data_IF_354867503453
#
_entry.id   IF_354867503453
#
_cell.length_a   1.000
_cell.length_b   1.000
_cell.length_c   1.000
_cell.angle_alpha   90.00
_cell.angle_beta   90.00
_cell.angle_gamma   90.00
#
_symmetry.space_group_name_H-M   'P 1'
#
loop_
_entity.id
_entity.type
_entity.pdbx_description
1 polymer ?
#
# COMPACT_ATOMS: atom_id res chain seq x y z
N UNK A 1 15.21 -3.73 -14.55
CA UNK A 1 15.21 -2.73 -13.64
C UNK A 1 13.95 -1.77 -13.87
N UNK A 2 13.40 -0.80 -12.77
CA UNK A 2 12.06 -0.14 -13.08
C UNK A 2 12.24 1.07 -12.61
N UNK A 3 12.26 2.22 -13.34
CA UNK A 3 11.80 3.69 -12.45
C UNK A 3 10.73 3.73 -11.87
N UNK A 4 10.59 4.18 -10.61
CA UNK A 4 9.78 4.71 -9.86
C UNK A 4 10.65 6.10 -9.03
N UNK A 5 9.33 7.47 -10.02
CA UNK A 5 10.21 8.55 -9.77
C UNK A 5 11.30 8.53 -10.43
N UNK A 6 12.54 9.42 -9.27
CA UNK A 6 13.58 9.35 -9.44
C UNK A 6 14.49 7.89 -8.48
N UNK A 7 13.51 7.06 -8.08
CA UNK A 7 14.34 5.36 -8.25
C UNK A 7 14.43 4.62 -8.88
N UNK A 8 14.80 3.57 -8.69
CA UNK A 8 15.26 2.54 -9.73
C UNK A 8 15.31 1.22 -9.00
N UNK A 9 14.32 0.51 -9.08
CA UNK A 9 13.30 -1.00 -8.08
C UNK A 9 13.76 -2.17 -9.19
N UNK A 10 14.28 -2.93 -8.41
CA UNK A 10 14.21 -4.40 -9.21
C UNK A 10 12.98 -4.76 -9.99
N UNK A 11 12.60 -4.81 -11.43
CA UNK A 11 10.77 -5.19 -11.76
C UNK A 11 10.83 -6.70 -11.41
N UNK A 12 12.02 -7.67 -11.74
CA UNK A 12 11.69 -8.57 -11.42
C UNK A 12 13.79 -9.06 -11.18
N UNK A 13 13.82 -10.56 -10.74
CA UNK A 13 15.17 -11.03 -9.89
C UNK A 13 15.65 -11.69 -10.90
N UNK A 14 15.20 -12.44 -11.68
CA UNK A 14 15.43 -13.60 -12.55
C UNK A 14 15.55 -13.38 -13.98
N UNK A 15 16.12 -13.97 -14.65
CA UNK A 15 15.69 -13.70 -16.37
C UNK A 15 15.47 -15.29 -16.75
N UNK A 16 15.33 -16.06 -15.92
CA UNK A 16 15.08 -17.22 -15.71
C UNK A 16 13.90 -17.49 -15.41
N UNK A 17 13.48 -17.14 -14.79
CA UNK A 17 12.25 -16.99 -13.45
C UNK A 17 11.05 -16.19 -13.93
N UNK A 18 9.75 -16.23 -14.43
CA UNK A 18 8.98 -15.27 -14.78
C UNK A 18 8.60 -14.50 -13.21
N UNK A 19 7.78 -13.53 -13.60
CA UNK A 19 7.43 -12.73 -12.11
C UNK A 19 6.10 -13.58 -11.79
N UNK A 20 5.39 -14.55 -12.47
CA UNK A 20 4.67 -15.82 -11.69
C UNK A 20 5.44 -16.52 -10.63
N UNK A 21 6.55 -16.95 -10.61
CA UNK A 21 7.14 -17.96 -9.61
C UNK A 21 7.31 -17.13 -8.80
N UNK A 22 7.79 -15.90 -8.47
CA UNK A 22 8.16 -15.13 -7.40
C UNK A 22 7.25 -14.65 -6.75
N UNK A 23 5.48 -14.71 -7.14
CA UNK A 23 4.25 -14.66 -7.01
C UNK A 23 3.89 -15.72 -6.46
N UNK A 24 4.13 -16.93 -6.27
CA UNK A 24 4.07 -18.31 -6.15
C UNK A 24 4.80 -18.81 -4.98
N UNK A 25 6.48 -18.14 -5.39
CA UNK A 25 7.22 -18.35 -4.06
C UNK A 25 6.64 -17.73 -2.47
N UNK A 26 5.98 -16.60 -2.78
CA UNK A 26 5.55 -15.39 -1.79
C UNK A 26 4.23 -16.49 -0.96
N UNK A 27 3.67 -16.68 -2.09
CA UNK A 27 2.06 -17.28 -1.66
C UNK A 27 2.75 -18.95 -0.99
N UNK A 28 3.61 -19.55 -1.14
CA UNK A 28 3.88 -21.02 -1.12
C UNK A 28 4.25 -21.39 0.27
N UNK A 29 5.65 -19.55 0.10
CA UNK A 29 7.00 -19.80 0.93
C UNK A 29 7.41 -18.95 1.99
N UNK A 30 8.19 -17.91 1.35
CA UNK A 30 8.31 -16.38 1.64
C UNK A 30 9.20 -15.73 0.68
N UNK A 31 8.99 -14.67 0.47
CA UNK A 31 9.77 -13.77 -0.43
C UNK A 31 10.41 -12.44 0.32
N UNK A 32 11.24 -11.67 -0.15
CA UNK A 32 12.14 -10.64 0.65
C UNK A 32 12.19 -9.82 -0.75
N UNK A 33 11.78 -8.33 -0.19
CA UNK A 33 11.59 -7.39 -1.71
C UNK A 33 12.22 -6.42 -1.05
N UNK A 34 12.86 -5.22 -1.65
CA UNK A 34 13.30 -4.15 -1.01
C UNK A 34 12.48 -2.65 -1.30
N UNK A 35 12.08 -2.29 0.00
CA UNK A 35 11.24 -0.87 0.33
C UNK A 35 11.75 0.27 0.47
N UNK A 36 13.77 0.40 0.65
CA UNK A 36 14.02 1.58 0.92
C UNK A 36 13.26 2.70 0.06
N UNK A 37 12.59 2.55 -0.72
CA UNK A 37 12.34 3.73 -1.88
C UNK A 37 11.16 4.20 -1.09
N UNK A 38 10.11 3.65 -0.31
CA UNK A 38 9.32 4.75 0.62
C UNK A 38 9.84 5.95 1.58
N UNK A 39 9.07 6.60 1.68
CA UNK A 39 9.41 7.97 2.30
C UNK A 39 9.73 7.50 3.88
N UNK A 40 10.38 7.80 4.38
CA UNK A 40 10.77 7.71 6.25
C UNK A 40 10.76 8.78 7.04
N UNK A 41 10.08 9.39 7.91
CA UNK A 41 9.78 10.55 8.41
C UNK A 41 10.14 10.00 10.04
N UNK A 42 10.77 11.19 10.93
CA UNK A 42 10.39 10.97 12.45
C UNK A 42 9.59 12.43 12.89
N UNK A 43 9.14 12.24 13.40
CA UNK A 43 8.10 13.81 13.88
C UNK A 43 7.90 13.50 15.51
N UNK A 44 8.78 14.38 16.28
CA UNK A 44 8.79 14.45 17.62
C UNK A 44 8.66 15.74 18.09
N UNK A 45 8.08 15.82 19.95
CA UNK A 45 7.64 17.11 20.62
C UNK A 45 6.28 17.15 21.22
N UNK A 46 6.04 18.15 21.89
CA UNK A 46 4.94 18.05 22.63
C UNK A 46 3.46 18.05 21.95
N UNK A 47 3.69 18.64 20.40
CA UNK A 47 2.69 18.55 19.33
C UNK A 47 3.01 18.34 18.22
N UNK A 48 3.56 16.70 18.33
CA UNK A 48 4.00 15.99 17.22
C UNK A 48 2.49 15.75 16.75
N UNK A 49 1.85 14.83 17.88
CA UNK A 49 0.73 14.36 17.52
C UNK A 49 -0.60 15.44 16.77
N UNK A 50 -0.88 16.44 16.84
CA UNK A 50 -1.32 17.41 16.43
C UNK A 50 -1.31 17.73 15.32
N UNK A 51 0.37 17.68 14.85
CA UNK A 51 0.54 17.91 13.75
C UNK A 51 0.27 16.61 13.09
N UNK A 52 0.23 15.53 13.57
CA UNK A 52 -0.43 14.20 12.92
C UNK A 52 -1.49 14.30 12.40
N UNK A 53 -2.40 14.59 13.41
CA UNK A 53 -4.13 14.61 13.87
C UNK A 53 -4.67 15.98 13.18
N UNK A 54 -3.94 16.68 12.43
CA UNK A 54 -4.25 17.80 11.49
C UNK A 54 -4.05 16.96 9.55
N UNK A 55 -3.20 16.38 9.55
CA UNK A 55 -2.91 15.97 8.26
C UNK A 55 -3.12 14.64 7.56
N UNK A 56 -3.30 13.38 8.85
CA UNK A 56 -4.03 12.44 8.28
C UNK A 56 -5.77 11.99 8.98
N UNK A 57 -6.31 11.37 7.70
CA UNK A 57 -7.57 11.93 7.89
C UNK A 57 -8.16 10.68 9.14
N UNK A 58 -7.13 10.05 9.35
CA UNK A 58 -7.24 9.09 10.29
C UNK A 58 -7.41 9.77 11.71
N UNK A 59 -8.06 9.40 12.92
CA UNK A 59 -7.50 9.51 14.33
C UNK A 59 -6.22 8.97 14.48
N UNK A 60 -5.28 9.77 14.78
CA UNK A 60 -3.85 9.32 15.89
C UNK A 60 -4.23 9.21 17.31
N UNK A 61 -5.29 9.55 17.53
CA UNK A 61 -6.14 9.77 19.35
C UNK A 61 -5.97 8.32 19.97
N UNK A 62 -5.38 7.83 20.69
CA UNK A 62 -5.40 6.25 21.01
C UNK A 62 -4.49 5.42 20.48
N UNK A 63 -3.53 5.69 19.86
CA UNK A 63 -2.12 5.25 19.20
C UNK A 63 -1.62 5.23 20.28
N UNK A 64 -1.38 3.52 21.21
CA UNK A 64 -0.71 3.30 21.71
C UNK A 64 1.20 3.05 21.57
N UNK A 65 2.15 3.11 22.51
CA UNK A 65 3.35 2.93 22.05
C UNK A 65 3.94 1.47 21.65
N UNK A 66 4.34 1.55 20.73
CA UNK A 66 4.73 -0.12 20.28
C UNK A 66 3.31 -0.08 19.23
N UNK A 67 2.72 0.56 18.71
CA UNK A 67 1.62 0.30 17.94
C UNK A 67 2.08 1.40 16.83
N UNK A 68 1.43 0.61 15.41
CA UNK A 68 1.43 1.57 14.15
C UNK A 68 -0.11 1.73 13.52
N UNK A 69 -0.07 2.63 12.60
CA UNK A 69 -1.93 2.56 12.04
C UNK A 69 -1.34 2.61 10.55
N UNK A 70 -2.32 2.22 9.61
CA UNK A 70 -2.45 2.91 8.44
C UNK A 70 -3.14 3.87 8.24
N UNK A 71 -2.40 5.16 7.63
CA UNK A 71 -3.02 6.61 7.40
C UNK A 71 -2.74 6.93 6.34
N UNK A 72 -3.77 7.86 6.15
CA UNK A 72 -4.02 8.28 4.69
C UNK A 72 -3.86 9.75 5.15
N UNK A 73 -3.88 10.93 4.08
CA UNK A 73 -3.27 12.13 3.78
C UNK A 73 -4.20 12.38 2.60
N UNK A 74 -4.90 13.88 3.07
CA UNK A 74 -5.94 14.49 2.25
C UNK A 74 -5.29 15.29 0.97
N UNK A 75 -5.40 16.00 0.22
CA UNK A 75 -5.19 17.55 -0.34
C UNK A 75 -6.82 17.97 0.21
N UNK A 76 -6.60 19.95 -0.28
CA UNK A 76 -7.57 20.31 0.71
C UNK A 76 -8.89 20.53 -0.30
N UNK A 77 -9.30 19.55 -1.14
CA UNK A 77 -10.25 19.14 -2.15
C UNK A 77 -10.93 17.82 -1.60
N UNK A 78 -10.14 16.83 -0.57
CA UNK A 78 -10.50 15.88 -0.15
C UNK A 78 -10.07 14.58 -0.88
N UNK A 79 -9.70 14.79 -1.63
CA UNK A 79 -8.79 13.74 -2.81
C UNK A 79 -7.52 13.16 -2.30
N UNK A 80 -7.25 12.11 -2.57
CA UNK A 80 -6.37 11.02 -1.36
C UNK A 80 -5.07 11.59 -2.29
N UNK A 81 -4.36 12.07 -1.40
CA UNK A 81 -2.78 12.71 -1.76
C UNK A 81 -1.76 11.71 -1.42
N UNK A 82 -1.86 10.94 -0.41
CA UNK A 82 -0.75 10.29 -0.31
C UNK A 82 -1.16 8.74 1.00
N UNK A 83 -0.33 7.56 0.96
CA UNK A 83 -0.82 6.73 2.03
C UNK A 83 0.70 6.49 2.71
N UNK A 84 0.14 5.91 3.69
CA UNK A 84 1.50 4.98 4.86
C UNK A 84 1.12 4.19 6.12
N UNK A 85 2.21 4.49 6.90
CA UNK A 85 1.72 4.03 7.64
C UNK A 85 2.67 5.01 8.97
N UNK A 86 1.61 4.91 10.25
CA UNK A 86 2.53 5.98 11.16
C UNK A 86 2.52 4.99 12.53
N UNK A 87 4.05 4.70 13.18
CA UNK A 87 3.64 4.19 14.45
C UNK A 87 4.46 5.25 15.61
N UNK A 88 3.96 4.91 16.97
CA UNK A 88 4.44 5.35 18.34
C UNK A 88 5.38 4.87 18.47
N UNK A 89 6.86 5.26 18.91
CA UNK A 89 7.75 4.70 19.30
C UNK A 89 8.22 5.15 20.45
N UNK A 90 7.43 6.24 20.98
CA UNK A 90 7.81 6.85 22.44
C UNK A 90 7.45 7.95 22.96
N UNK A 91 7.39 8.36 24.09
CA UNK A 91 6.67 9.66 24.35
C UNK A 91 7.08 10.99 23.33
N UNK A 92 5.45 11.21 22.99
CA UNK A 92 5.60 12.28 21.69
C UNK A 92 6.61 12.26 20.99
N UNK A 93 6.58 10.75 20.35
CA UNK A 93 7.78 10.39 18.76
C UNK A 93 7.08 9.63 17.95
N UNK A 94 7.18 9.47 16.81
CA UNK A 94 6.34 9.07 15.92
C UNK A 94 7.21 9.15 14.70
N UNK A 95 7.19 7.52 13.79
CA UNK A 95 7.58 7.06 12.72
C UNK A 95 6.51 7.24 11.59
N UNK A 96 6.79 7.66 10.64
CA UNK A 96 5.52 7.63 9.59
C UNK A 96 6.62 7.95 8.36
N UNK A 97 5.56 6.72 7.22
CA UNK A 97 6.20 6.49 5.78
C UNK A 97 4.93 6.91 4.80
N UNK A 98 5.57 7.23 3.82
CA UNK A 98 5.23 7.69 2.92
C UNK A 98 5.03 6.77 1.62
N UNK A 99 4.03 7.09 0.31
CA UNK A 99 4.53 6.11 -0.83
C UNK A 99 6.00 6.78 -1.60
N UNK A 100 6.61 6.30 -2.13
CA UNK A 100 7.64 6.16 -3.15
C UNK A 100 7.95 7.78 -3.69
N UNK A 101 6.54 7.85 -4.84
CA UNK A 101 6.58 8.90 -5.38
C UNK A 101 6.43 10.32 -4.86
N UNK A 102 5.76 10.29 -3.43
CA UNK A 102 5.22 11.64 -2.67
C UNK A 102 6.13 12.24 -1.43
N UNK A 103 6.87 11.25 -1.60
CA UNK A 103 7.93 11.73 0.17
C UNK A 103 8.00 13.45 0.43
N UNK A 104 8.75 13.91 -0.73
CA UNK A 104 8.96 15.46 -1.21
C UNK A 104 7.57 16.17 -1.11
N UNK A 105 6.62 15.34 -1.69
CA UNK A 105 5.05 16.45 -1.61
C UNK A 105 4.70 15.93 0.00
N UNK A 106 4.82 15.34 0.47
CA UNK A 106 4.04 14.72 1.63
C UNK A 106 4.52 15.84 2.79
N UNK A 107 5.91 15.87 2.80
CA UNK A 107 6.91 16.42 3.98
C UNK A 107 6.47 18.03 3.98
N UNK A 108 5.85 18.49 2.51
CA UNK A 108 5.93 20.21 2.33
C UNK A 108 4.63 20.65 2.71
N UNK A 109 3.58 19.70 2.61
CA UNK A 109 1.99 19.66 2.90
C UNK A 109 2.17 19.40 4.41
N UNK A 110 2.84 18.95 5.24
CA UNK A 110 3.27 18.97 6.17
C UNK A 110 3.23 20.56 7.13
N UNK A 111 4.81 21.10 6.28
CA UNK A 111 5.05 22.03 6.29
C UNK A 111 4.22 23.19 6.53
N UNK A 112 3.31 23.13 5.12
CA UNK A 112 2.41 24.25 4.52
C UNK A 112 1.45 24.10 5.94
N UNK A 113 0.97 23.11 6.17
CA UNK A 113 -0.72 23.67 7.22
C UNK A 113 -0.14 23.31 8.35
N UNK A 114 1.02 23.50 8.79
CA UNK A 114 1.75 23.43 10.39
C UNK A 114 2.30 25.13 10.43
N UNK A 115 2.50 26.10 9.12
CA UNK A 115 3.53 27.12 9.35
C UNK A 115 3.21 27.96 10.30
N UNK A 116 1.86 28.39 10.38
CA UNK A 116 1.25 29.39 11.08
C UNK A 116 0.73 28.96 12.34
N UNK A 117 0.97 28.03 12.85
CA UNK A 117 0.40 27.04 14.59
C UNK A 117 1.69 27.47 15.23
N UNK A 118 1.98 27.53 16.15
CA UNK A 118 2.64 28.06 17.54
C UNK A 118 2.88 26.37 18.02
N UNK A 119 3.37 25.50 17.13
CA UNK A 119 3.65 24.11 17.32
C UNK A 119 4.85 23.63 18.06
N UNK A 120 5.04 23.20 18.97
CA UNK A 120 6.72 22.70 19.71
C UNK A 120 7.04 21.07 18.79
N UNK A 121 7.34 21.03 17.72
CA UNK A 121 7.60 19.72 17.07
C UNK A 121 9.20 19.91 16.28
N UNK A 122 9.58 18.55 16.01
CA UNK A 122 10.27 18.57 14.75
C UNK A 122 10.38 17.76 13.93
N UNK A 123 10.73 17.80 12.83
CA UNK A 123 10.33 16.86 11.50
C UNK A 123 11.77 16.37 11.32
N UNK A 124 12.18 15.41 10.78
CA UNK A 124 13.62 14.57 10.25
C UNK A 124 12.95 13.66 9.26
N UNK A 125 13.83 14.10 8.15
CA UNK A 125 13.38 13.19 6.67
C UNK A 125 14.50 11.72 7.05
N UNK A 126 14.69 10.31 6.80
CA UNK A 126 15.18 9.83 7.59
C UNK A 126 15.43 8.27 5.94
N UNK A 127 14.57 8.92 5.00
CA UNK A 127 14.84 8.30 3.98
C UNK A 127 16.04 7.75 3.11
N UNK A 128 17.05 8.19 3.29
CA UNK A 128 18.39 8.25 2.56
C UNK A 128 19.05 7.53 3.88
N UNK A 129 18.73 7.87 5.49
CA UNK A 129 19.40 7.11 6.20
C UNK A 129 18.96 5.83 6.88
N UNK A 130 17.61 5.61 6.38
CA UNK A 130 17.16 4.27 6.25
C UNK A 130 16.74 3.36 5.38
N UNK A 131 17.10 2.24 5.36
CA UNK A 131 16.60 1.22 4.41
C UNK A 131 15.38 0.14 4.81
N UNK A 132 14.77 0.04 3.76
CA UNK A 132 13.21 -0.80 4.19
C UNK A 132 13.75 -2.44 3.30
N UNK A 133 13.17 -3.15 4.16
CA UNK A 133 13.01 -4.60 3.86
C UNK A 133 11.73 -5.24 4.11
N UNK A 134 11.05 -5.71 3.05
CA UNK A 134 10.00 -6.48 3.67
C UNK A 134 9.99 -8.07 3.30
N UNK A 135 9.76 -8.71 4.09
CA UNK A 135 9.55 -9.90 3.94
C UNK A 135 8.15 -10.89 4.30
N UNK A 136 7.76 -11.41 3.38
CA UNK A 136 6.49 -11.67 3.22
C UNK A 136 6.10 -13.19 2.67
N UNK A 137 5.33 -13.78 3.41
CA UNK A 137 4.39 -15.46 2.95
C UNK A 137 4.68 -16.23 4.01
N UNK A 138 3.55 -17.33 4.14
CA UNK A 138 3.97 -18.41 5.37
C UNK A 138 4.78 -18.62 6.61
N UNK A 139 6.10 -18.43 5.59
CA UNK A 139 7.43 -18.60 6.66
C UNK A 139 8.20 -17.32 7.14
N UNK A 140 7.63 -16.56 6.75
CA UNK A 140 8.20 -15.02 6.96
C UNK A 140 8.55 -15.27 8.70
N UNK A 141 7.65 -15.14 9.22
CA UNK A 141 8.05 -15.67 11.27
C UNK A 141 9.21 -16.31 11.14
N UNK A 142 9.03 -17.46 10.47
CA UNK A 142 10.14 -18.43 10.97
C UNK A 142 11.31 -18.08 10.41
N UNK A 143 11.40 -17.58 9.40
CA UNK A 143 12.88 -17.26 9.11
C UNK A 143 13.38 -15.49 10.15
N UNK A 144 12.25 -14.98 10.31
CA UNK A 144 12.88 -14.10 11.53
C UNK A 144 12.92 -14.51 12.94
N UNK A 145 12.17 -15.57 13.62
CA UNK A 145 12.97 -16.35 14.19
C UNK A 145 14.22 -16.67 14.74
N UNK A 146 14.99 -16.84 13.46
CA UNK A 146 16.33 -17.35 13.69
C UNK A 146 17.23 -16.21 13.57
N UNK A 147 16.68 -14.73 13.85
CA UNK A 147 17.76 -13.57 13.49
C UNK A 147 16.84 -12.62 14.52
N UNK A 148 16.15 -12.54 15.32
CA UNK A 148 15.69 -11.89 16.44
C UNK A 148 15.30 -12.35 17.54
N UNK A 149 15.74 -12.10 19.15
CA UNK A 149 15.23 -12.52 20.44
C UNK A 149 13.97 -12.30 21.24
N UNK A 150 13.32 -11.53 20.09
CA UNK A 150 11.73 -11.02 20.34
C UNK A 150 10.77 -11.91 20.43
N UNK A 151 9.57 -12.28 21.18
CA UNK A 151 8.45 -13.24 20.91
C UNK A 151 7.74 -12.27 20.05
N UNK A 152 7.59 -13.21 18.88
CA UNK A 152 6.99 -13.02 17.28
C UNK A 152 5.83 -13.36 17.35
N UNK A 153 5.09 -14.39 18.14
CA UNK A 153 3.55 -14.77 18.67
C UNK A 153 2.85 -13.57 18.12
N UNK A 154 1.83 -14.09 18.06
CA UNK A 154 0.44 -12.89 18.06
C UNK A 154 -0.07 -12.54 18.95
N UNK A 155 0.50 -12.77 20.23
CA UNK A 155 0.39 -11.86 21.29
C UNK A 155 1.62 -10.62 21.52
N UNK A 156 2.98 -11.71 21.63
CA UNK A 156 4.09 -11.00 21.85
C UNK A 156 4.31 -9.93 20.55
N UNK A 157 4.25 -10.06 19.23
CA UNK A 157 4.38 -9.52 18.31
C UNK A 157 3.13 -8.82 17.62
N UNK A 158 1.62 -8.36 18.21
CA UNK A 158 0.25 -8.71 17.29
C UNK A 158 0.23 -7.94 15.57
N UNK A 159 -0.59 -7.90 14.89
CA UNK A 159 -0.48 -6.95 14.04
C UNK A 159 -0.30 -5.45 14.27
N UNK A 160 0.05 -5.02 13.48
CA UNK A 160 -0.17 -3.36 13.43
C UNK A 160 1.12 -3.06 14.69
N UNK A 161 2.02 -4.24 15.07
CA UNK A 161 3.08 -3.68 15.91
C UNK A 161 4.36 -3.20 15.35
N UNK A 162 5.37 -2.27 16.10
CA UNK A 162 6.29 -2.22 15.90
C UNK A 162 7.48 -2.24 17.24
N UNK A 163 8.14 -2.80 17.03
CA UNK A 163 9.40 -3.08 17.60
C UNK A 163 11.14 -2.81 17.26
N UNK A 164 11.51 -1.82 18.45
CA UNK A 164 13.09 -2.04 18.17
C UNK A 164 13.93 -3.09 18.92
N UNK A 165 14.95 -4.12 17.73
CA UNK A 165 15.22 -5.12 17.91
C UNK A 165 16.68 -5.17 17.35
N UNK A 166 17.55 -6.30 17.24
CA UNK A 166 18.80 -6.11 16.52
C UNK A 166 18.71 -7.86 15.29
N UNK A 167 19.29 -7.58 14.70
CA UNK A 167 19.74 -8.69 13.59
C UNK A 167 21.15 -8.73 13.33
N UNK A 168 22.02 -9.23 14.19
CA UNK A 168 23.14 -9.80 13.37
C UNK A 168 24.28 -8.49 14.09
N UNK A 169 23.55 -7.55 15.33
CA UNK A 169 24.40 -6.66 15.94
C UNK A 169 23.71 -5.73 16.00
N UNK A 170 23.08 -5.04 14.86
CA UNK A 170 22.63 -3.95 14.01
C UNK A 170 20.74 -3.61 14.86
N UNK A 171 20.92 -2.86 15.14
CA UNK A 171 20.03 -2.23 15.71
C UNK A 171 19.04 -2.10 14.63
N UNK A 172 18.15 -2.52 14.63
CA UNK A 172 16.44 -2.33 13.46
C UNK A 172 15.22 -2.34 14.20
N UNK A 173 14.40 -1.69 13.34
CA UNK A 173 12.94 -1.32 13.52
C UNK A 173 12.07 -1.92 12.65
N UNK A 174 11.67 -3.28 13.25
CA UNK A 174 10.47 -4.35 13.09
C UNK A 174 9.41 -3.71 13.08
N UNK A 175 8.46 -3.65 11.83
CA UNK A 175 7.40 -3.59 11.92
C UNK A 175 6.17 -4.71 11.21
N UNK A 176 5.39 -5.37 11.93
CA UNK A 176 4.57 -6.47 11.60
C UNK A 176 3.52 -5.80 10.94
N UNK A 177 3.56 -5.76 9.38
CA UNK A 177 2.67 -4.72 8.51
C UNK A 177 2.87 -5.52 6.50
N UNK A 178 1.93 -5.57 5.72
CA UNK A 178 2.60 -6.18 4.79
C UNK A 178 1.37 -5.64 3.47
N UNK A 179 1.90 -5.87 2.76
CA UNK A 179 1.56 -5.20 1.23
C UNK A 179 0.67 -6.30 0.43
N UNK A 180 0.93 -7.15 0.46
CA UNK A 180 0.88 -8.56 -0.22
C UNK A 180 0.33 -9.10 -0.11
N UNK A 181 -0.91 -9.16 1.15
CA UNK A 181 -1.69 -10.13 1.57
C UNK A 181 -1.49 -11.36 2.44
N UNK A 182 0.08 -11.59 2.76
CA UNK A 182 0.78 -12.78 3.41
C UNK A 182 1.07 -12.00 4.85
N UNK A 183 1.28 -12.84 5.59
CA UNK A 183 2.34 -13.10 7.25
C UNK A 183 3.65 -11.82 6.31
N UNK A 184 3.65 -10.42 6.82
CA UNK A 184 4.44 -9.62 6.23
C UNK A 184 5.03 -9.10 7.14
N UNK A 185 6.34 -8.86 7.29
CA UNK A 185 6.99 -7.84 8.26
C UNK A 185 8.30 -7.06 7.35
N UNK A 186 8.43 -5.67 7.87
CA UNK A 186 8.77 -4.49 7.27
C UNK A 186 10.10 -4.32 8.51
N UNK A 187 11.44 -4.35 7.43
CA UNK A 187 12.79 -4.54 8.23
C UNK A 187 13.33 -2.66 7.91
N UNK A 188 13.65 -2.14 8.95
CA UNK A 188 14.05 -0.28 8.76
C UNK A 188 15.57 -0.79 9.38
N UNK A 189 16.33 -0.47 8.66
CA UNK A 189 18.18 -0.56 9.13
C UNK A 189 18.63 0.41 8.63
N UNK A 190 19.85 1.11 9.77
CA UNK A 190 20.90 1.79 8.98
C UNK A 190 20.90 1.51 7.65
N UNK A 191 21.17 2.56 6.41
CA UNK A 191 21.24 2.38 4.96
C UNK A 191 22.55 1.65 4.66
N UNK A 192 23.74 1.73 5.65
CA UNK A 192 25.29 1.24 5.59
C UNK A 192 24.90 0.01 5.84
N UNK A 193 24.24 -0.84 6.77
CA UNK A 193 24.10 -2.28 7.38
C UNK A 193 23.37 -2.80 6.50
N UNK A 194 22.46 -2.38 5.57
CA UNK A 194 21.03 -2.78 4.35
C UNK A 194 21.46 -3.87 3.43
N UNK A 195 22.68 -3.94 2.83
CA UNK A 195 23.65 -5.06 1.98
C UNK A 195 24.10 -6.72 2.95
N UNK A 196 24.55 -6.03 3.74
CA UNK A 196 25.10 -7.65 5.29
C UNK A 196 23.82 -7.56 5.11
N UNK A 197 22.87 -6.84 5.93
CA UNK A 197 21.89 -7.53 6.40
C UNK A 197 20.57 -8.12 5.63
N UNK A 198 20.50 -7.98 3.82
CA UNK A 198 19.91 -9.13 3.39
C UNK A 198 20.08 -9.88 2.97
N UNK A 199 21.46 -10.02 2.53
CA UNK A 199 22.21 -11.37 3.00
C UNK A 199 22.13 -12.04 4.37
N UNK A 200 21.99 -11.69 5.10
CA UNK A 200 22.20 -12.25 6.69
C UNK A 200 20.49 -13.27 6.41
N UNK A 201 19.00 -12.20 6.13
CA UNK A 201 18.30 -12.65 6.31
C UNK A 201 17.84 -13.44 5.16
N UNK A 202 18.52 -13.67 3.78
CA UNK A 202 18.49 -14.62 2.60
C UNK A 202 19.04 -16.10 3.36
N UNK A 203 19.86 -16.25 4.18
CA UNK A 203 20.61 -16.78 4.40
C UNK A 203 20.28 -17.61 5.46
N UNK A 204 19.41 -16.81 6.23
CA UNK A 204 18.62 -17.52 7.21
C UNK A 204 17.18 -17.89 6.89
N UNK A 205 17.12 -17.57 5.86
CA UNK A 205 15.70 -17.93 5.30
C UNK A 205 15.76 -19.34 4.15
N UNK A 206 17.02 -19.89 4.25
CA UNK A 206 17.49 -20.59 3.01
C UNK A 206 16.55 -22.09 3.38
N UNK A 207 16.56 -22.11 4.25
CA UNK A 207 16.12 -23.47 4.57
C UNK A 207 14.50 -23.49 4.23
N UNK A 208 13.82 -22.51 4.28
CA UNK A 208 11.90 -21.93 3.62
C UNK A 208 12.29 -21.77 2.54
N UNK A 209 13.40 -21.83 1.39
CA UNK A 209 12.96 -21.44 0.29
C UNK A 209 12.72 -19.93 0.10
N UNK A 210 13.55 -19.02 0.56
CA UNK A 210 13.43 -17.58 1.03
C UNK A 210 13.75 -17.28 -0.52
N UNK A 211 13.09 -16.75 -1.57
CA UNK A 211 13.89 -15.34 -3.01
C UNK A 211 13.50 -13.80 -3.08
N UNK A 212 14.17 -13.60 -3.77
CA UNK A 212 13.94 -12.12 -4.02
C UNK A 212 12.62 -12.33 -4.51
N UNK A 213 11.75 -10.68 -4.51
CA UNK A 213 10.35 -10.52 -5.63
C UNK A 213 10.52 -9.13 -5.82
N UNK A 214 10.49 -9.17 -7.24
CA UNK A 214 10.69 -7.73 -7.81
C UNK A 214 8.89 -7.01 -7.80
N UNK A 215 9.22 -6.03 -8.27
CA UNK A 215 7.86 -4.59 -8.67
C UNK A 215 6.59 -5.37 -9.33
N UNK A 216 7.18 -6.11 -9.80
CA UNK A 216 6.10 -7.02 -11.22
C UNK A 216 5.46 -7.85 -10.16
N UNK A 217 5.71 -8.54 -9.20
CA UNK A 217 5.44 -9.74 -8.39
C UNK A 217 4.78 -8.83 -7.32
N UNK A 218 5.22 -8.06 -7.06
CA UNK A 218 4.49 -7.00 -5.78
C UNK A 218 3.11 -6.47 -5.97
N UNK A 219 2.92 -5.71 -7.86
CA UNK A 219 2.01 -5.50 -8.25
C UNK A 219 0.84 -6.46 -8.15
N UNK A 220 1.18 -7.65 -8.90
CA UNK A 220 0.21 -8.79 -8.75
C UNK A 220 -0.22 -8.96 -7.08
N UNK A 221 0.38 -9.07 -6.07
CA UNK A 221 -0.21 -9.82 -4.97
C UNK A 221 -0.41 -8.79 -4.50
N UNK A 222 -0.66 -7.32 -4.44
CA UNK A 222 -0.65 -6.47 -4.12
C UNK A 222 -2.54 -6.40 -4.70
N UNK A 223 -2.79 -6.16 -5.69
CA UNK A 223 -3.62 -6.40 -6.61
C UNK A 223 -4.58 -7.55 -6.36
N UNK A 224 -4.12 -8.95 -5.91
CA UNK A 224 -4.86 -9.76 -5.56
C UNK A 224 -5.66 -9.59 -4.17
N UNK A 225 -5.17 -8.54 -3.15
CA UNK A 225 -5.46 -8.23 -2.23
C UNK A 225 -6.57 -6.90 -2.26
N UNK A 226 -6.22 -6.19 -3.36
CA UNK A 226 -6.85 -4.89 -3.56
C UNK A 226 -6.24 -4.04 -2.92
N UNK A 227 -5.28 -3.81 -2.56
CA UNK A 227 -4.64 -2.44 -1.92
C UNK A 227 -4.30 -1.90 -3.05
N UNK A 228 -4.70 -0.47 -3.11
CA UNK A 228 -4.45 0.54 -4.14
C UNK A 228 -3.32 1.35 -3.71
N UNK A 229 -2.72 1.66 -4.67
CA UNK A 229 -1.50 2.12 -4.86
C UNK A 229 -1.55 3.84 -5.37
N UNK A 230 -1.02 4.81 -4.71
CA UNK A 230 -1.35 6.40 -4.72
C UNK A 230 -0.65 6.55 -6.41
N UNK A 231 -1.87 7.13 -6.67
CA UNK A 231 -1.16 7.41 -8.34
C UNK A 231 -1.62 6.69 -9.42
N UNK A 232 -1.85 5.53 -8.98
CA UNK A 232 -2.75 4.23 -9.97
C UNK A 232 -3.95 4.38 -9.88
N UNK A 233 -5.08 4.38 -8.72
CA UNK A 233 -6.17 3.62 -8.17
C UNK A 233 -6.77 5.42 -7.71
N UNK A 234 -5.93 5.93 -7.59
CA UNK A 234 -6.41 7.45 -6.85
C UNK A 234 -5.87 8.78 -7.97
N UNK A 235 -6.25 9.13 -9.14
CA UNK A 235 -6.11 9.93 -9.71
C UNK A 235 -6.37 11.46 -8.48
N UNK A 236 -6.06 12.68 -8.95
CA UNK A 236 -5.99 13.85 -8.37
C UNK A 236 -7.53 13.69 -8.01
N UNK A 237 -8.26 13.31 -8.60
CA UNK A 237 -9.84 13.55 -7.95
C UNK A 237 -10.72 12.71 -7.42
N UNK A 238 -10.03 11.62 -7.06
CA UNK A 238 -10.20 10.60 -6.02
C UNK A 238 -10.20 10.58 -4.62
N UNK A 239 -11.51 10.29 -4.37
CA UNK A 239 -11.44 10.70 -2.76
C UNK A 239 -11.40 9.12 -1.86
N UNK A 240 -11.44 9.39 -0.59
CA UNK A 240 -11.96 8.04 0.09
C UNK A 240 -12.92 7.47 -0.14
N UNK A 241 -14.16 7.97 -0.49
CA UNK A 241 -15.58 6.87 -0.55
C UNK A 241 -15.59 6.42 -1.89
N UNK A 242 -14.60 7.35 -3.12
CA UNK A 242 -14.80 6.51 -4.12
C UNK A 242 -14.12 5.31 -4.38
N UNK A 243 -13.13 5.16 -3.16
CA UNK A 243 -12.05 3.91 -3.40
C UNK A 243 -12.99 2.88 -2.02
N UNK A 244 -13.74 3.00 -1.53
CA UNK A 244 -14.40 2.03 -0.40
C UNK A 244 -13.80 2.20 0.79
N UNK A 245 -13.39 3.26 1.09
CA UNK A 245 -12.17 3.63 2.40
C UNK A 245 -12.86 4.16 3.45
N UNK A 246 -14.07 4.86 3.21
CA UNK A 246 -14.91 5.72 4.11
C UNK A 246 -14.33 5.36 5.68
N UNK A 247 -13.87 4.34 5.80
CA UNK A 247 -13.87 3.83 7.62
C UNK A 247 -13.06 4.36 7.58
N UNK A 248 -11.56 4.76 6.59
CA UNK A 248 -10.63 5.15 7.78
C UNK A 248 -10.81 6.83 8.51
N UNK A 249 -11.97 7.13 7.22
CA UNK A 249 -12.28 8.54 8.34
C UNK A 249 -12.72 8.87 9.49
N UNK A 250 -11.89 9.44 10.47
CA UNK A 250 -12.21 9.97 11.66
C UNK A 250 -13.79 10.11 12.10
N UNK A 251 -14.50 9.37 12.16
CA UNK A 251 -15.91 10.04 12.44
C UNK A 251 -16.40 10.85 13.64
N UNK A 252 -14.87 11.25 14.13
CA UNK A 252 -15.01 12.28 15.79
C UNK A 252 -14.64 14.01 15.33
N UNK A 253 -14.20 13.73 13.68
CA UNK A 253 -13.58 15.39 13.63
C UNK A 253 -14.96 15.75 13.08
N UNK A 254 -15.75 16.29 13.86
CA UNK A 254 -17.20 17.35 13.65
C UNK A 254 -16.36 18.61 13.46
N UNK A 255 -15.24 18.91 13.57
CA UNK A 255 -14.99 20.67 13.53
C UNK A 255 -13.97 20.90 12.33
N UNK A 256 -13.87 19.71 11.75
CA UNK A 256 -13.33 19.68 10.55
C UNK A 256 -11.84 20.72 10.51
N UNK A 257 -10.72 19.44 11.68
CA UNK A 257 -9.71 20.13 11.58
C UNK A 257 -8.69 19.81 10.88
N UNK A 258 -9.25 18.04 10.25
CA UNK A 258 -8.17 17.45 9.58
C UNK A 258 -8.04 17.98 8.21
N UNK A 259 -7.32 18.05 7.60
CA UNK A 259 -7.04 18.52 6.39
C UNK A 259 -7.83 17.72 5.43
N UNK A 260 -8.70 18.41 4.09
CA UNK A 260 -9.50 17.65 3.39
C UNK A 260 -10.55 17.36 4.00
N UNK A 261 -11.31 17.25 5.01
CA UNK A 261 -12.37 16.78 5.98
C UNK A 261 -13.34 17.59 5.25
N UNK A 262 -13.13 18.92 5.22
CA UNK A 262 -14.87 19.64 4.73
C UNK A 262 -15.19 19.23 3.18
N UNK A 263 -13.98 19.38 2.51
CA UNK A 263 -14.30 18.61 1.26
C UNK A 263 -15.13 17.34 0.92
N UNK A 264 -14.68 16.48 1.91
CA UNK A 264 -14.96 15.08 1.96
C UNK A 264 -16.15 15.06 2.39
N UNK A 265 -16.84 15.54 3.21
CA UNK A 265 -18.09 15.77 3.79
C UNK A 265 -19.09 16.52 2.86
N UNK A 266 -18.57 17.25 1.87
CA UNK A 266 -19.44 17.82 0.83
C UNK A 266 -19.25 16.64 -0.62
N UNK A 267 -18.44 16.15 -0.83
CA UNK A 267 -18.67 14.76 -1.78
C UNK A 267 -19.27 13.47 -1.20
N UNK A 268 -19.51 13.59 0.20
CA UNK A 268 -20.33 12.67 0.54
C UNK A 268 -21.79 12.71 -0.19
N UNK A 269 -22.21 13.69 0.25
CA UNK A 269 -23.72 14.13 -0.60
C UNK A 269 -23.77 14.39 -2.09
N UNK A 270 -22.96 14.46 -2.60
CA UNK A 270 -22.69 14.50 -4.40
C UNK A 270 -23.16 13.18 -5.08
N UNK A 271 -24.49 13.70 -6.05
CA UNK A 271 -24.31 12.30 -6.59
C UNK A 271 -23.38 12.32 -8.36
N UNK A 272 -23.52 11.03 -8.70
CA UNK A 272 -22.46 10.87 -9.50
C UNK A 272 -21.52 10.91 -9.13
N UNK A 273 -20.66 9.89 -8.54
CA UNK A 273 -19.31 9.69 -8.12
C UNK A 273 -18.72 8.23 -8.82
N UNK A 274 -17.64 8.18 -8.83
CA UNK A 274 -17.07 7.15 -9.59
C UNK A 274 -16.42 6.26 -8.26
N UNK A 275 -16.61 4.99 -8.64
CA UNK A 275 -16.49 3.86 -7.59
C UNK A 275 -15.58 2.49 -7.77
N UNK A 276 -14.30 2.63 -6.66
CA UNK A 276 -13.36 1.80 -7.68
C UNK A 276 -14.00 -0.14 -6.96
N UNK A 277 -14.07 -0.82 -8.05
CA UNK A 277 -14.56 -1.86 -8.57
C UNK A 277 -13.48 -3.17 -8.65
N UNK A 278 -13.53 -4.36 -8.52
CA UNK A 278 -12.64 -5.71 -8.28
C UNK A 278 -13.45 -6.19 -9.95
N UNK A 279 -12.82 -6.28 -11.00
CA UNK A 279 -13.51 -7.05 -12.19
C UNK A 279 -13.04 -8.36 -12.58
N UNK A 280 -12.98 -9.23 -12.97
CA UNK A 280 -12.33 -10.42 -13.86
C UNK A 280 -12.56 -10.76 -15.40
N UNK A 281 -11.56 -10.95 -15.88
CA UNK A 281 -11.89 -10.86 -17.16
C UNK A 281 -11.95 -12.52 -17.99
N UNK A 282 -12.58 -12.99 -18.65
CA UNK A 282 -12.32 -14.48 -19.33
C UNK A 282 -11.20 -14.68 -20.01
N UNK A 283 -10.90 -16.18 -19.66
CA UNK A 283 -9.66 -16.80 -19.81
C UNK A 283 -8.81 -16.51 -21.01
N UNK A 284 -9.69 -16.18 -22.24
CA UNK A 284 -9.15 -16.50 -23.58
C UNK A 284 -8.74 -15.03 -24.40
N UNK A 285 -9.33 -14.02 -23.36
CA UNK A 285 -8.90 -12.37 -23.77
C UNK A 285 -8.22 -11.86 -23.18
N UNK A 286 -7.20 -10.84 -24.12
CA UNK A 286 -6.03 -10.54 -23.93
C UNK A 286 -6.31 -9.14 -23.08
N UNK A 287 -5.13 -9.51 -21.79
CA UNK A 287 -5.43 -8.81 -20.91
C UNK A 287 -5.00 -7.04 -21.22
N UNK A 288 -5.85 -6.04 -20.79
CA UNK A 288 -5.75 -4.56 -21.42
C UNK A 288 -4.52 -4.18 -20.28
N UNK A 289 -4.15 -3.05 -20.86
CA UNK A 289 -3.29 -2.51 -20.31
C UNK A 289 -3.66 -1.30 -19.07
N UNK A 290 -2.92 -1.17 -18.02
CA UNK A 290 -3.29 -0.18 -16.79
C UNK A 290 -3.41 1.24 -18.02
N UNK A 291 -4.50 1.95 -17.21
CA UNK A 291 -5.26 3.10 -18.36
C UNK A 291 -6.18 2.76 -19.24
N UNK A 292 -6.46 1.57 -19.76
CA UNK A 292 -7.66 1.22 -20.31
C UNK A 292 -9.00 1.57 -20.15
N UNK A 293 -9.53 2.25 -20.79
CA UNK A 293 -11.18 3.01 -20.95
C UNK A 293 -12.29 1.71 -20.97
N UNK A 294 -13.14 2.20 -20.01
CA UNK A 294 -14.33 1.76 -20.21
C UNK A 294 -15.43 2.71 -20.77
N UNK A 295 -15.75 1.49 -21.71
CA UNK A 295 -17.35 2.52 -22.30
C UNK A 295 -18.40 1.78 -22.53
N UNK A 296 -19.53 2.89 -22.86
CA UNK A 296 -20.54 2.72 -22.61
C UNK A 296 -21.30 2.86 -24.62
N UNK A 297 -22.53 1.98 -24.75
CA UNK A 297 -22.77 2.80 -26.26
C UNK A 297 -21.65 1.97 -27.01
N UNK A 298 -21.89 3.69 -28.04
CA UNK A 298 -20.70 3.72 -29.34
C UNK A 298 -19.32 4.25 -28.42
N UNK A 299 -19.54 5.56 -28.05
CA UNK A 299 -18.08 6.13 -27.90
C UNK A 299 -18.32 7.29 -26.23
N UNK A 300 -19.51 6.36 -25.38
CA UNK A 300 -19.54 7.31 -24.35
C UNK A 300 -18.22 6.62 -22.93
N UNK A 301 -17.24 7.20 -22.55
CA UNK A 301 -16.40 6.89 -21.26
C UNK A 301 -17.02 6.88 -19.97
N UNK A 302 -16.89 6.00 -19.97
CA UNK A 302 -17.71 5.91 -18.58
C UNK A 302 -16.54 5.05 -17.27
N UNK A 303 -16.06 5.78 -18.08
CA UNK A 303 -14.21 4.77 -16.64
C UNK A 303 -13.24 4.48 -17.16
N UNK A 304 -12.44 3.85 -16.18
CA UNK A 304 -10.64 3.58 -16.49
C UNK A 304 -10.37 2.17 -15.92
N UNK A 305 -9.51 1.76 -16.64
CA UNK A 305 -9.07 0.11 -15.55
C UNK A 305 -7.90 1.12 -15.08
N UNK A 306 -7.73 1.11 -13.64
CA UNK A 306 -6.86 1.43 -12.58
C UNK A 306 -5.83 0.70 -12.60
N UNK A 307 -5.35 -0.48 -12.65
CA UNK A 307 -4.76 -1.74 -12.99
C UNK A 307 -5.22 -3.24 -13.33
N UNK A 308 -4.84 -3.98 -14.12
CA UNK A 308 -5.17 -5.26 -14.71
C UNK A 308 -3.93 -6.21 -14.87
N UNK A 309 -3.68 -7.27 -14.22
CA UNK A 309 -2.92 -8.03 -14.67
C UNK A 309 -3.50 -9.21 -14.70
N UNK A 310 -2.42 -10.79 -15.51
CA UNK A 310 -2.80 -12.02 -14.77
C UNK A 310 -2.72 -12.43 -13.50
N UNK A 311 -3.24 -13.21 -12.62
CA UNK A 311 -2.98 -14.00 -11.74
C UNK A 311 -3.17 -15.55 -11.65
N UNK A 312 -1.64 -16.12 -11.45
CA UNK A 312 -1.73 -17.68 -11.39
C UNK A 312 -2.60 -17.95 -10.23
N UNK A 313 -2.68 -17.16 -9.22
CA UNK A 313 -3.46 -17.36 -7.91
C UNK A 313 -4.84 -17.48 -7.93
N UNK A 314 -5.26 -16.67 -8.89
CA UNK A 314 -6.46 -17.08 -8.92
C UNK A 314 -7.25 -17.72 -10.57
N UNK A 315 -5.83 -18.11 -11.54
CA UNK A 315 -6.25 -18.16 -12.51
C UNK A 315 -6.62 -17.91 -13.59
N UNK A 316 -6.42 -16.35 -13.70
CA UNK A 316 -7.63 -15.64 -14.42
C UNK A 316 -7.01 -13.99 -15.00
N UNK A 317 -7.67 -13.35 -15.55
CA UNK A 317 -6.99 -11.99 -15.60
C UNK A 317 -8.56 -11.21 -14.58
N UNK A 318 -7.54 -10.28 -14.32
CA UNK A 318 -8.07 -9.27 -12.77
C UNK A 318 -8.10 -8.02 -12.86
N UNK A 319 -8.67 -7.43 -12.37
CA UNK A 319 -8.22 -5.75 -12.22
C UNK A 319 -8.91 -5.22 -11.49
N UNK A 320 -8.44 -3.65 -11.10
CA UNK A 320 -9.58 -2.80 -10.17
C UNK A 320 -9.62 -1.38 -11.21
N UNK A 321 -10.83 -0.85 -11.51
CA UNK A 321 -11.69 0.44 -12.56
C UNK A 321 -12.32 1.08 -11.72
N UNK A 322 -12.15 2.30 -11.87
CA UNK A 322 -12.92 3.61 -11.56
C UNK A 322 -14.30 3.20 -12.47
N UNK A 323 -15.21 3.25 -12.16
CA UNK A 323 -16.50 3.17 -12.81
C UNK A 323 -17.77 4.44 -12.17
N UNK A 324 -18.29 4.84 -13.07
CA UNK A 324 -19.96 5.29 -12.66
C UNK A 324 -20.44 4.37 -11.44
N UNK A 325 -21.02 4.90 -10.42
CA UNK A 325 -21.70 4.06 -9.37
C UNK A 325 -22.63 3.14 -10.26
N UNK A 326 -23.59 3.66 -10.85
CA UNK A 326 -24.71 2.79 -12.00
C UNK A 326 -23.90 1.43 -12.47
N UNK A 327 -22.84 1.63 -12.40
CA UNK A 327 -22.21 0.17 -13.15
C UNK A 327 -21.25 -0.63 -11.66
N UNK A 328 -21.40 -0.41 -10.38
CA UNK A 328 -20.44 -0.58 -9.70
C UNK A 328 -20.94 -1.91 -8.81
N UNK A 329 -22.38 -1.91 -9.66
CA UNK A 329 -22.85 -3.76 -8.87
C UNK A 329 -22.21 -4.68 -9.12
N UNK A 330 -21.74 -6.02 -8.69
CA UNK A 330 -21.60 -7.13 -8.36
C UNK A 330 -22.26 -7.92 -9.73
N UNK A 331 -21.79 -8.41 -11.02
CA UNK A 331 -21.98 -9.29 -11.85
C UNK A 331 -22.31 -7.90 -13.17
N UNK A 332 -22.26 -6.89 -13.01
CA UNK A 332 -22.43 -6.04 -13.77
C UNK A 332 -21.04 -6.08 -15.44
N UNK A 333 -21.64 -5.84 -16.29
CA UNK A 333 -20.80 -6.44 -17.31
C UNK A 333 -19.93 -4.82 -17.71
N UNK A 334 -18.80 -5.02 -17.58
CA UNK A 334 -17.70 -3.80 -18.46
C UNK A 334 -17.74 -4.63 -19.46
N UNK A 335 -17.49 -3.11 -20.59
CA UNK A 335 -16.74 -3.21 -21.91
C UNK A 335 -15.43 -2.62 -21.91
N UNK A 336 -14.44 -3.19 -21.96
CA UNK A 336 -12.94 -2.69 -21.68
C UNK A 336 -12.47 -2.35 -23.27
N UNK A 337 -11.38 -1.19 -23.31
CA UNK A 337 -11.11 -0.70 -24.71
C UNK A 337 -9.72 0.00 -24.50
N UNK A 338 -8.71 -0.77 -25.94
CA UNK A 338 -7.80 0.32 -25.77
C UNK A 338 -7.03 0.78 -26.80
N UNK A 339 -6.79 1.80 -26.77
CA UNK A 339 -6.03 2.69 -28.15
C UNK A 339 -5.32 1.01 -29.20
N UNK A 340 -5.71 1.28 -30.41
CA UNK A 340 -5.52 0.19 -31.25
C UNK A 340 -6.40 -0.67 -31.40
N UNK A 341 -7.22 -1.07 -30.84
CA UNK A 341 -8.57 -1.74 -30.57
C UNK A 341 -9.04 -1.38 -31.66
N UNK A 342 -9.96 -1.99 -32.10
CA UNK A 342 -11.40 -2.49 -33.02
C UNK A 342 -12.15 -2.18 -31.85
N UNK A 343 -13.39 -1.45 -32.67
CA UNK A 343 -14.88 -1.26 -31.38
C UNK A 343 -15.53 -3.11 -31.34
N UNK A 344 -15.27 -3.84 -32.75
CA UNK A 344 -15.83 -5.00 -32.49
C UNK A 344 -14.70 -5.79 -31.12
N UNK A 345 -13.69 -5.60 -30.92
CA UNK A 345 -12.78 -6.54 -30.34
C UNK A 345 -12.89 -5.78 -28.87
N UNK A 346 -13.63 -5.25 -28.35
CA UNK A 346 -13.89 -5.03 -27.08
C UNK A 346 -13.70 -6.09 -25.98
N UNK A 347 -13.00 -5.88 -25.02
CA UNK A 347 -12.64 -7.00 -23.71
C UNK A 347 -14.21 -7.16 -23.07
N UNK A 348 -14.94 -8.04 -22.28
CA UNK A 348 -15.83 -8.35 -21.58
C UNK A 348 -15.07 -8.69 -19.91
N UNK A 349 -15.56 -7.64 -19.46
CA UNK A 349 -15.02 -8.14 -17.63
C UNK A 349 -16.39 -8.02 -16.97
N UNK A 350 -16.34 -8.68 -15.72
CA UNK A 350 -17.23 -8.90 -14.97
C UNK A 350 -16.89 -8.36 -13.51
N UNK A 351 -17.71 -7.18 -13.43
CA UNK A 351 -17.53 -6.87 -11.81
C UNK A 351 -17.40 -7.81 -10.53
N UNK A 352 -16.81 -7.90 -9.66
CA UNK A 352 -16.13 -9.36 -8.28
C UNK A 352 -16.33 -8.33 -7.15
N UNK A 353 -16.56 -9.21 -6.57
CA UNK A 353 -15.94 -8.81 -4.93
C UNK A 353 -14.57 -8.72 -4.61
N UNK A 354 -14.32 -7.61 -4.26
CA UNK A 354 -12.81 -7.53 -3.35
C UNK A 354 -12.59 -7.79 -1.84
N UNK A 355 -11.77 -8.55 -1.24
CA UNK A 355 -10.44 -8.56 -2.43
C UNK A 355 -10.47 -10.02 -3.16
N UNK A 356 -10.00 -10.22 -4.25
CA UNK A 356 -10.22 -11.38 -4.37
C UNK A 356 -9.29 -12.72 -3.74
N UNK A 357 -8.34 -12.24 -3.10
CA UNK A 357 -7.45 -13.16 -2.48
C UNK A 357 -7.62 -13.18 -0.73
N UNK A 358 -7.67 -13.83 -0.26
CA UNK A 358 -7.88 -13.76 1.31
C UNK A 358 -8.55 -13.33 1.81
N UNK A 359 -10.24 -13.18 1.33
CA UNK A 359 -11.07 -11.64 1.44
C UNK A 359 -11.47 -11.63 3.29
N UNK A 360 -11.01 -12.47 4.05
CA UNK A 360 -11.45 -12.43 5.51
C UNK A 360 -9.57 -12.09 6.43
N UNK A 361 -8.44 -11.43 5.58
CA UNK A 361 -7.12 -11.50 5.90
C UNK A 361 -6.98 -12.63 6.83
N UNK A 362 -7.36 -13.74 6.72
CA UNK A 362 -7.05 -14.81 7.29
C UNK A 362 -4.67 -14.85 7.36
N UNK A 363 -4.47 -14.70 6.20
CA UNK A 363 -3.38 -15.58 5.57
C UNK A 363 -1.79 -14.43 6.20
N UNK A 364 -2.77 -13.16 6.27
CA UNK A 364 -1.83 -12.02 7.85
C UNK A 364 -1.92 -12.16 8.86
N UNK A 365 -3.02 -12.91 9.56
CA UNK A 365 -3.04 -12.96 11.33
C UNK A 365 -2.94 -14.50 11.65
N UNK A 366 -1.74 -15.43 11.03
CA UNK A 366 -1.66 -16.52 11.16
C UNK A 366 -0.26 -16.38 12.28
#
# INVERSE_FOLDING_TARGET
MQRMGVWKRAKYFSKDTSCRDEVKNVRCNVGITDVSTLGKFRISGSDALKVLERIYINSMDGLKEGKLKYVVALNGDGCLLDDGVAAHIGENDYIFTTSTGHAAKTIEWFRFHSRYENWNYSMVNLTDQLSGMNIAGPNSRKVLEKLVDIDLSNTGFPPNAIRKTQIGGVGVWLMRVGFVGELAYEIHVPASAAASLWDTVIEAGKSFEIKPFGQEAQFILRLEKAHIIIGQETESRVNLLDVGMGHVWAKKDTKNKKVGAYALRIAKDQPKRLKLVGFTIDDDAEVPGDGAVIVAGKNDVIGNICSCRYSETLGKAFGLALVEEALSEIGSTLELFEDGMDVKDRVKAIVCKTPFYDPHGLKQRV
#
